data_IF_909773484091
#
_entry.id   IF_909773484091
#
_cell.length_a   1.000
_cell.length_b   1.000
_cell.length_c   1.000
_cell.angle_alpha   90.00
_cell.angle_beta   90.00
_cell.angle_gamma   90.00
#
_symmetry.space_group_name_H-M   'P 1'
#
loop_
_entity.id
_entity.type
_entity.pdbx_description
1 polymer ?
#
# COMPACT_ATOMS: atom_id res chain seq x y z
N UNK A 1 11.05 18.46 21.91
CA UNK A 1 11.67 17.34 21.44
C UNK A 1 9.99 16.91 21.55
N UNK A 2 9.65 16.14 20.13
CA UNK A 2 8.05 15.74 20.19
C UNK A 2 8.05 14.62 21.15
N UNK A 3 6.10 15.06 21.52
CA UNK A 3 6.24 13.72 22.83
C UNK A 3 6.49 12.35 21.92
N UNK A 4 6.29 11.37 22.45
CA UNK A 4 6.60 9.85 21.73
C UNK A 4 4.82 9.40 21.10
N UNK A 5 3.83 10.81 21.55
CA UNK A 5 2.30 10.69 20.55
C UNK A 5 2.32 11.62 19.36
N UNK A 6 2.67 12.74 19.87
CA UNK A 6 3.24 13.25 18.27
C UNK A 6 4.14 13.05 17.29
N UNK A 7 5.12 11.33 17.77
CA UNK A 7 5.67 10.49 16.75
C UNK A 7 4.91 9.88 16.54
N UNK A 8 4.07 8.91 16.84
CA UNK A 8 3.33 8.35 16.55
C UNK A 8 2.12 9.04 15.55
N UNK A 9 1.94 10.28 15.71
CA UNK A 9 0.46 10.79 15.10
C UNK A 9 1.23 11.23 13.28
N UNK A 10 2.87 11.38 13.62
CA UNK A 10 3.22 11.65 12.31
C UNK A 10 3.51 10.80 11.29
N UNK A 11 3.84 9.28 11.92
CA UNK A 11 4.52 8.12 11.52
C UNK A 11 2.95 7.05 10.92
N UNK A 12 2.11 7.30 11.78
CA UNK A 12 0.90 6.61 11.88
C UNK A 12 0.21 6.34 10.51
N UNK A 13 -0.20 7.60 9.61
CA UNK A 13 -0.35 7.71 8.37
C UNK A 13 -0.03 7.04 7.44
N UNK A 14 1.23 7.29 7.49
CA UNK A 14 2.28 6.84 6.41
C UNK A 14 2.72 5.33 6.18
N UNK A 15 2.57 4.61 7.92
CA UNK A 15 2.50 3.04 7.55
C UNK A 15 1.52 2.70 7.40
N UNK A 16 0.38 3.20 7.27
CA UNK A 16 -1.52 2.76 7.18
C UNK A 16 -1.03 2.47 5.80
N UNK A 17 -0.67 3.93 5.47
CA UNK A 17 -0.75 4.09 3.68
C UNK A 17 -0.07 3.35 2.93
N UNK A 18 1.37 2.99 3.21
CA UNK A 18 2.37 1.89 3.00
C UNK A 18 1.99 0.16 2.91
N UNK A 19 0.65 -0.36 4.16
CA UNK A 19 0.51 -1.17 4.09
C UNK A 19 -0.78 -1.29 3.10
N UNK A 20 -1.58 0.01 2.69
CA UNK A 20 -2.26 -0.77 1.72
C UNK A 20 -1.84 -0.27 0.46
N UNK A 21 -0.79 -0.02 0.50
CA UNK A 21 0.45 0.14 -1.11
C UNK A 21 0.98 -1.22 -1.20
N UNK A 22 1.08 -2.52 -0.83
CA UNK A 22 1.70 -3.52 -0.19
C UNK A 22 2.60 -3.77 0.36
N UNK A 23 2.79 -2.56 1.12
CA UNK A 23 4.17 -3.05 1.89
C UNK A 23 3.92 -4.24 2.97
N UNK A 24 5.14 -4.94 3.27
CA UNK A 24 4.96 -6.36 4.21
C UNK A 24 5.11 -6.11 5.45
N UNK A 25 5.38 -4.96 6.03
CA UNK A 25 5.18 -4.78 7.37
C UNK A 25 4.17 -4.05 7.52
N UNK A 26 3.80 -5.02 8.70
CA UNK A 26 3.12 -4.35 9.48
C UNK A 26 2.68 -2.60 10.15
N UNK A 27 1.77 -1.81 10.44
CA UNK A 27 1.97 -0.17 10.82
C UNK A 27 2.68 -0.60 11.69
N UNK A 28 1.84 -1.25 12.89
CA UNK A 28 2.46 -1.21 14.43
C UNK A 28 3.45 -1.50 14.86
N UNK A 29 4.42 -2.51 13.94
CA UNK A 29 5.83 -3.08 13.84
C UNK A 29 6.50 -1.76 13.35
N UNK A 30 6.39 -1.24 11.98
CA UNK A 30 6.68 0.02 11.43
C UNK A 30 6.86 1.05 12.07
N UNK A 31 5.75 1.30 13.23
CA UNK A 31 6.18 2.62 13.76
C UNK A 31 6.99 2.34 14.85
N UNK A 32 6.39 0.89 15.46
CA UNK A 32 7.67 0.09 16.69
C UNK A 32 9.10 0.39 16.62
N UNK A 33 9.66 -0.13 15.24
CA UNK A 33 10.75 -0.22 14.36
C UNK A 33 11.18 1.23 14.63
N UNK A 34 10.53 2.24 14.26
CA UNK A 34 11.17 3.83 14.44
C UNK A 34 11.26 4.64 15.41
N UNK A 35 10.08 4.33 16.01
CA UNK A 35 10.86 4.38 17.74
C UNK A 35 11.91 3.85 18.47
N UNK A 36 12.31 2.76 18.28
CA UNK A 36 13.17 1.87 18.77
C UNK A 36 14.76 2.75 18.04
N UNK A 37 14.47 2.66 17.14
CA UNK A 37 15.47 2.85 16.28
C UNK A 37 16.36 4.56 16.78
N UNK A 38 15.00 5.69 17.11
CA UNK A 38 15.12 6.56 17.51
C UNK A 38 15.25 7.45 18.03
N UNK A 39 15.02 6.19 19.10
CA UNK A 39 14.36 6.72 20.68
C UNK A 39 12.69 7.37 20.75
N UNK A 40 11.85 7.88 19.59
CA UNK A 40 11.05 8.37 19.53
C UNK A 40 11.17 9.89 19.08
N UNK A 41 12.48 10.04 18.50
CA UNK A 41 12.93 11.41 17.92
C UNK A 41 12.44 11.62 15.99
N UNK A 42 12.18 12.66 15.85
CA UNK A 42 12.20 13.17 14.39
C UNK A 42 13.73 13.49 14.13
N UNK A 43 14.38 12.88 13.38
CA UNK A 43 15.63 13.40 13.37
C UNK A 43 15.38 14.04 11.56
N UNK A 44 16.60 15.70 11.36
CA UNK A 44 15.99 16.35 10.54
C UNK A 44 16.49 15.40 8.91
N UNK A 45 16.91 14.72 9.18
CA UNK A 45 17.31 13.64 7.61
C UNK A 45 16.50 12.66 7.26
N UNK A 46 15.07 12.54 7.90
CA UNK A 46 13.83 11.42 7.60
C UNK A 46 14.32 10.03 8.26
N UNK A 47 15.82 9.88 8.20
CA UNK A 47 15.74 8.43 8.79
C UNK A 47 15.52 7.78 10.01
N UNK A 48 14.14 7.20 10.15
CA UNK A 48 13.72 6.39 11.21
C UNK A 48 14.10 5.39 10.93
N UNK A 49 14.91 4.82 10.53
CA UNK A 49 14.72 2.69 10.23
C UNK A 49 16.32 2.51 10.53
N UNK A 50 17.50 3.88 10.63
CA UNK A 50 19.03 3.51 11.03
C UNK A 50 19.39 3.08 9.70
N UNK A 51 18.80 3.64 8.60
CA UNK A 51 20.00 3.09 7.34
C UNK A 51 21.12 3.95 7.60
N UNK A 52 22.51 3.06 7.61
CA UNK A 52 23.58 3.22 7.41
C UNK A 52 23.97 3.55 5.76
N UNK A 53 24.45 4.27 5.20
CA UNK A 53 25.55 4.43 3.71
C UNK A 53 25.98 3.01 3.45
N UNK A 54 26.57 2.12 4.27
CA UNK A 54 27.19 1.03 4.18
C UNK A 54 28.58 0.76 4.67
N UNK A 55 29.23 0.45 5.84
CA UNK A 55 30.56 1.04 7.01
C UNK A 55 30.89 2.20 6.22
N UNK A 56 30.75 3.18 6.15
CA UNK A 56 31.33 4.42 5.66
C UNK A 56 31.33 4.77 4.59
N UNK A 57 31.07 4.01 3.28
CA UNK A 57 31.57 4.33 1.96
C UNK A 57 30.16 4.22 1.25
N UNK A 58 30.31 4.89 0.20
CA UNK A 58 29.00 5.15 -0.71
C UNK A 58 28.86 3.79 -1.96
N UNK A 59 27.77 3.17 -1.39
CA UNK A 59 27.71 1.58 -1.99
C UNK A 59 26.94 1.88 -3.33
N UNK A 60 27.22 1.03 -4.27
CA UNK A 60 26.82 1.45 -5.71
C UNK A 60 25.19 1.43 -5.37
N UNK A 61 24.13 0.79 -4.27
CA UNK A 61 23.02 0.84 -3.95
C UNK A 61 22.53 1.68 -3.25
N UNK A 62 23.49 3.11 -2.58
CA UNK A 62 22.59 3.93 -2.32
C UNK A 62 23.72 5.39 -2.65
N UNK A 63 22.97 6.38 -3.70
CA UNK A 63 23.22 7.20 -4.65
C UNK A 63 22.78 8.55 -4.06
N UNK A 64 22.20 8.76 -2.76
CA UNK A 64 21.86 10.18 -2.58
C UNK A 64 22.21 10.48 -0.94
N UNK A 65 21.83 11.83 -0.52
CA UNK A 65 22.38 12.28 0.32
C UNK A 65 22.94 11.42 1.84
N UNK A 66 24.10 11.63 2.60
CA UNK A 66 24.30 10.81 3.92
C UNK A 66 24.85 12.13 4.95
N UNK A 67 24.33 11.98 6.32
CA UNK A 67 24.46 12.82 7.53
C UNK A 67 25.74 11.75 8.05
N UNK A 68 26.86 12.78 8.77
CA UNK A 68 27.50 11.82 10.00
C UNK A 68 26.87 12.20 10.91
N UNK A 69 26.97 11.51 11.96
CA UNK A 69 26.42 11.35 13.53
C UNK A 69 26.46 10.10 14.10
N UNK A 70 26.32 9.94 15.44
CA UNK A 70 26.48 9.03 16.57
C UNK A 70 25.28 8.39 16.06
N UNK A 71 25.71 6.96 17.38
CA UNK A 71 24.57 5.45 17.48
C UNK A 71 25.27 5.23 18.49
N UNK A 72 24.04 4.43 19.11
CA UNK A 72 24.61 3.27 19.82
C UNK A 72 24.72 2.07 19.23
N UNK A 73 25.42 0.82 19.57
CA UNK A 73 26.01 -0.34 19.13
C UNK A 73 26.26 -1.39 19.56
N UNK A 74 25.11 -2.79 19.68
CA UNK A 74 26.10 -3.91 20.45
C UNK A 74 27.18 -4.41 19.99
N UNK A 75 28.23 -4.93 20.54
CA UNK A 75 29.36 -5.55 20.02
C UNK A 75 29.95 -6.40 20.81
N UNK A 76 30.04 -7.37 20.15
CA UNK A 76 30.01 -8.97 21.18
C UNK A 76 29.20 -8.96 22.43
N UNK A 77 28.01 -8.63 22.48
CA UNK A 77 27.17 -8.18 23.85
C UNK A 77 27.18 -6.93 24.36
N UNK A 78 27.87 -6.31 24.74
CA UNK A 78 28.59 -4.66 24.95
C UNK A 78 28.02 -3.46 24.45
N UNK A 79 27.22 -2.63 24.50
CA UNK A 79 26.56 -1.31 24.14
C UNK A 79 27.95 -0.63 24.53
N UNK A 80 27.77 0.39 23.35
CA UNK A 80 28.42 1.15 23.32
C UNK A 80 27.26 2.11 22.45
N UNK A 81 27.74 3.33 23.30
CA UNK A 81 27.09 4.27 22.78
C UNK A 81 28.06 5.73 21.98
N UNK A 82 27.75 6.77 21.02
CA UNK A 82 28.40 7.79 20.65
C UNK A 82 29.29 7.09 19.53
N UNK A 83 29.11 5.93 18.95
CA UNK A 83 29.96 4.65 18.06
C UNK A 83 29.66 6.11 16.64
N UNK A 84 30.18 6.48 15.69
CA UNK A 84 30.39 7.68 14.59
C UNK A 84 29.78 6.29 13.15
N UNK A 85 28.54 6.95 12.81
CA UNK A 85 28.45 6.62 11.74
C UNK A 85 27.91 7.18 10.64
N UNK A 86 27.66 6.93 9.44
CA UNK A 86 27.20 7.81 8.24
C UNK A 86 25.90 7.33 7.69
N UNK A 87 25.02 7.76 7.85
CA UNK A 87 23.65 7.69 7.96
C UNK A 87 22.73 8.24 6.24
N UNK A 88 22.13 7.08 5.64
CA UNK A 88 21.17 8.07 4.71
C UNK A 88 20.12 8.59 5.19
N UNK A 89 20.11 10.08 3.98
CA UNK A 89 19.68 10.97 4.38
C UNK A 89 18.19 11.04 3.11
N UNK A 90 16.92 10.93 3.88
CA UNK A 90 15.81 10.23 2.35
C UNK A 90 15.29 12.26 2.76
N UNK A 91 14.36 12.34 1.47
CA UNK A 91 13.76 13.61 0.94
C UNK A 91 12.69 13.82 2.04
N UNK A 92 11.95 12.33 2.47
CA UNK A 92 10.37 12.35 3.32
C UNK A 92 10.97 11.05 3.97
N UNK A 93 10.13 10.74 5.20
CA UNK A 93 10.02 9.82 6.12
C UNK A 93 9.19 8.58 5.37
N UNK A 94 8.52 8.79 4.14
CA UNK A 94 8.27 7.88 3.68
C UNK A 94 9.27 7.36 2.53
N UNK A 95 10.24 8.10 2.01
CA UNK A 95 10.99 7.75 0.95
C UNK A 95 12.17 6.73 1.87
N UNK A 96 12.12 7.26 3.23
CA UNK A 96 13.19 6.02 4.35
C UNK A 96 12.16 5.08 4.27
N UNK A 97 11.17 4.88 4.92
CA UNK A 97 10.23 3.19 4.44
C UNK A 97 9.94 2.76 3.64
N UNK A 98 10.21 3.31 2.21
CA UNK A 98 10.26 2.59 1.17
C UNK A 98 11.47 1.65 0.77
N UNK A 99 12.38 2.59 1.30
CA UNK A 99 13.80 2.03 1.40
C UNK A 99 13.82 0.69 2.21
N UNK A 100 13.46 0.73 3.57
CA UNK A 100 13.27 -0.32 4.30
C UNK A 100 12.64 -1.51 3.48
N UNK A 101 11.42 -1.41 2.02
CA UNK A 101 10.65 -2.44 2.20
C UNK A 101 12.09 -2.94 1.13
N UNK A 102 12.64 -2.01 0.21
CA UNK A 102 13.72 -2.28 -0.15
C UNK A 102 14.28 -4.11 0.33
N UNK A 103 14.52 -3.66 1.17
CA UNK A 103 15.20 -4.66 2.06
C UNK A 103 14.74 -6.16 2.37
N UNK A 104 13.38 -5.49 2.64
CA UNK A 104 12.56 -6.72 3.01
C UNK A 104 12.16 -7.29 1.94
N UNK A 105 11.73 -7.09 0.55
CA UNK A 105 12.41 -8.02 -0.56
C UNK A 105 13.57 -9.09 -0.65
N UNK A 106 14.27 -9.50 0.55
CA UNK A 106 15.45 -9.85 0.11
C UNK A 106 15.05 -11.69 0.41
N UNK A 107 15.76 -12.83 0.03
CA UNK A 107 15.05 -13.74 0.70
C UNK A 107 15.14 -14.26 1.94
N UNK A 108 16.02 -13.46 2.71
CA UNK A 108 16.14 -13.92 3.87
C UNK A 108 15.43 -13.31 4.93
N UNK A 109 14.31 -11.94 4.38
CA UNK A 109 13.04 -12.04 4.87
C UNK A 109 11.80 -12.44 4.43
N UNK A 110 12.14 -13.45 4.00
CA UNK A 110 10.67 -14.44 3.50
C UNK A 110 9.44 -14.65 5.04
N UNK A 111 10.20 -15.37 6.06
CA UNK A 111 9.70 -15.49 7.09
C UNK A 111 8.79 -13.80 7.40
N UNK A 112 9.33 -12.83 7.28
CA UNK A 112 9.21 -11.32 8.19
C UNK A 112 7.88 -11.34 6.89
N UNK A 113 7.67 -11.59 5.69
CA UNK A 113 6.93 -11.16 4.81
C UNK A 113 5.35 -12.27 4.82
N UNK A 114 5.93 -13.45 5.47
CA UNK A 114 5.26 -14.72 5.98
C UNK A 114 4.05 -14.48 7.35
N UNK A 115 4.78 -13.52 7.95
CA UNK A 115 4.16 -14.07 9.54
C UNK A 115 2.37 -13.20 9.62
N UNK A 116 1.77 -13.87 10.36
CA UNK A 116 0.18 -13.82 10.40
C UNK A 116 -0.16 -12.71 11.17
N UNK A 117 0.89 -11.88 11.74
CA UNK A 117 0.74 -11.03 13.51
C UNK A 117 1.99 -10.43 13.47
N UNK A 118 1.66 -9.08 13.94
CA UNK A 118 2.98 -8.57 14.17
C UNK A 118 3.71 -8.64 15.67
N UNK A 119 3.25 -9.70 16.12
CA UNK A 119 4.28 -10.09 17.15
C UNK A 119 5.01 -11.17 16.93
N UNK A 120 4.62 -11.92 15.46
CA UNK A 120 5.32 -12.89 14.70
C UNK A 120 6.42 -12.42 13.93
N UNK A 121 5.67 -10.96 13.22
CA UNK A 121 6.70 -10.16 12.12
C UNK A 121 7.73 -9.90 13.54
N UNK A 122 7.71 -9.13 14.20
CA UNK A 122 8.82 -8.86 15.19
C UNK A 122 9.94 -10.46 15.15
N UNK A 123 9.37 -11.08 15.88
CA UNK A 123 10.05 -12.17 16.22
C UNK A 123 10.95 -13.19 15.01
N UNK A 124 10.62 -12.46 13.30
CA UNK A 124 10.88 -12.85 11.96
C UNK A 124 11.67 -11.94 12.07
N UNK A 125 11.76 -10.91 12.28
CA UNK A 125 12.91 -9.43 12.18
C UNK A 125 14.20 -10.13 13.01
N UNK A 126 14.03 -10.78 13.94
CA UNK A 126 14.79 -10.95 15.09
C UNK A 126 15.65 -12.12 14.75
N UNK A 127 14.99 -12.94 13.96
CA UNK A 127 15.64 -14.49 13.75
C UNK A 127 15.83 -14.10 12.39
N UNK A 128 15.96 -13.29 11.66
CA UNK A 128 16.07 -13.09 10.12
C UNK A 128 17.59 -12.20 10.26
N UNK A 129 18.07 -12.09 11.37
CA UNK A 129 19.27 -11.21 12.10
C UNK A 129 19.10 -9.37 11.51
N UNK A 130 17.82 -8.94 11.68
CA UNK A 130 17.74 -7.73 11.43
C UNK A 130 18.40 -6.91 12.47
N UNK A 131 18.76 -7.09 13.77
CA UNK A 131 19.10 -6.38 14.76
C UNK A 131 20.01 -7.67 15.42
N UNK A 132 21.17 -6.64 16.24
CA UNK A 132 21.77 -7.91 16.82
C UNK A 132 21.55 -8.01 18.79
N UNK A 133 20.42 -7.02 18.46
CA UNK A 133 20.04 -7.20 20.11
C UNK A 133 19.38 -8.47 20.47
N UNK A 134 19.66 -9.23 21.29
CA UNK A 134 18.47 -10.58 21.75
C UNK A 134 17.34 -10.19 22.22
N UNK A 135 16.94 -9.18 22.41
CA UNK A 135 16.13 -8.89 23.16
C UNK A 135 15.12 -7.49 21.99
N UNK A 136 15.39 -7.91 20.64
CA UNK A 136 15.19 -6.85 19.51
C UNK A 136 13.56 -7.30 19.82
N UNK A 137 12.87 -8.36 19.76
CA UNK A 137 11.58 -8.69 19.29
C UNK A 137 10.91 -8.28 20.20
N UNK A 138 11.24 -8.56 21.84
CA UNK A 138 10.22 -8.51 22.96
C UNK A 138 10.30 -6.81 22.98
N UNK A 139 11.54 -6.05 22.73
CA UNK A 139 11.64 -4.38 22.78
C UNK A 139 10.41 -3.93 22.16
N UNK A 140 9.79 -4.41 20.59
CA UNK A 140 9.33 -3.95 19.42
C UNK A 140 7.81 -4.29 20.43
N UNK A 141 7.85 -5.63 20.60
CA UNK A 141 6.30 -5.95 21.32
C UNK A 141 5.88 -4.87 22.04
N UNK A 142 6.69 -4.34 23.41
CA UNK A 142 6.72 -3.58 24.08
C UNK A 142 5.98 -2.74 23.78
N UNK A 143 6.54 -1.83 22.72
CA UNK A 143 6.37 -0.66 22.55
C UNK A 143 4.88 -0.35 21.46
N UNK A 144 4.78 -1.68 20.65
CA UNK A 144 3.54 -2.14 20.34
C UNK A 144 2.35 -2.13 21.68
N UNK A 145 2.58 -3.27 22.80
CA UNK A 145 1.67 -2.78 23.85
C UNK A 145 1.35 -1.71 24.51
N UNK A 146 2.15 -1.13 24.57
CA UNK A 146 2.33 0.40 25.70
C UNK A 146 1.56 1.83 24.35
N UNK A 147 1.76 1.53 23.42
CA UNK A 147 1.55 2.58 22.79
C UNK A 147 0.15 2.21 21.46
N UNK A 148 -0.38 1.01 22.07
CA UNK A 148 -1.93 0.31 21.51
C UNK A 148 -1.52 0.76 20.11
N UNK A 149 -0.34 0.07 19.39
CA UNK A 149 -0.02 0.34 18.01
C UNK A 149 -1.42 -0.25 17.41
N UNK A 150 -1.45 -1.48 17.57
CA UNK A 150 -2.63 -2.81 16.73
C UNK A 150 -3.73 -1.71 16.11
N UNK A 151 -3.90 -1.02 16.93
CA UNK A 151 -5.21 -0.57 16.15
C UNK A 151 -4.89 0.13 14.59
N UNK A 152 -3.94 0.67 14.09
CA UNK A 152 -3.08 1.34 13.30
C UNK A 152 -3.37 -0.41 11.95
N UNK A 153 -3.06 -1.46 12.35
CA UNK A 153 -3.31 -2.48 11.70
C UNK A 153 -4.38 -2.62 11.35
N UNK A 154 -5.31 -3.03 12.20
CA UNK A 154 -6.99 -2.97 12.16
C UNK A 154 -7.52 -1.92 11.53
N UNK A 155 -7.44 -0.89 11.44
CA UNK A 155 -7.66 0.40 10.17
C UNK A 155 -7.47 0.33 9.15
N UNK A 156 -6.34 -0.37 8.87
CA UNK A 156 -5.93 -1.10 7.15
C UNK A 156 -7.13 -1.81 7.09
N UNK A 157 -7.57 -3.05 8.05
CA UNK A 157 -8.52 -4.06 7.61
C UNK A 157 -9.90 -3.48 7.79
N UNK A 158 -10.31 -2.77 8.54
CA UNK A 158 -11.65 -1.67 8.49
C UNK A 158 -11.56 -0.97 6.96
N UNK A 159 -10.24 -0.36 6.12
CA UNK A 159 -10.24 0.54 5.23
C UNK A 159 -10.37 -0.36 4.11
N UNK A 160 -9.72 -1.93 4.14
CA UNK A 160 -10.04 -2.55 3.16
C UNK A 160 -11.38 -3.09 3.26
N UNK A 161 -11.88 -3.53 4.12
CA UNK A 161 -13.46 -4.16 4.11
C UNK A 161 -14.70 -2.74 3.37
N UNK A 162 -14.09 -1.26 3.51
CA UNK A 162 -14.97 -0.31 3.50
C UNK A 162 -14.99 -0.21 1.88
N UNK A 163 -13.91 -0.80 1.30
CA UNK A 163 -13.18 -0.64 -0.42
C UNK A 163 -14.05 -1.61 -0.92
N UNK A 164 -13.85 -2.90 -0.44
CA UNK A 164 -14.72 -3.91 -0.99
C UNK A 164 -16.26 -3.52 -1.17
N UNK A 165 -16.44 -3.26 0.15
CA UNK A 165 -18.12 -2.94 0.05
C UNK A 165 -18.28 -2.07 -0.89
N UNK A 166 -17.81 -0.76 -1.17
CA UNK A 166 -18.10 0.19 -2.51
C UNK A 166 -17.59 -0.66 -3.39
N UNK A 167 -16.91 -1.01 -3.98
CA UNK A 167 -16.36 -2.22 -5.13
C UNK A 167 -17.78 -2.84 -5.36
N UNK A 168 -18.88 -3.74 -4.52
CA UNK A 168 -19.71 -4.58 -4.63
C UNK A 168 -20.87 -3.09 -5.19
N UNK A 169 -21.19 -2.47 -4.34
CA UNK A 169 -21.91 -1.56 -4.65
C UNK A 169 -21.95 -0.87 -6.22
N UNK A 170 -20.49 -0.70 -6.55
CA UNK A 170 -20.45 0.13 -7.82
C UNK A 170 -20.42 -1.15 -8.92
N UNK A 171 -20.39 -2.28 -8.55
CA UNK A 171 -20.77 -3.30 -9.43
C UNK A 171 -22.24 -3.61 -9.96
N UNK A 172 -23.12 -3.81 -8.36
CA UNK A 172 -24.46 -3.74 -8.86
C UNK A 172 -24.61 -2.58 -9.40
N UNK A 173 -24.54 -0.94 -9.30
CA UNK A 173 -24.84 -0.08 -9.79
C UNK A 173 -24.53 -0.02 -11.23
N UNK A 174 -23.68 -0.91 -12.00
CA UNK A 174 -23.32 -0.87 -13.55
C UNK A 174 -24.21 -2.30 -14.04
N UNK A 175 -24.28 -3.37 -13.50
CA UNK A 175 -25.17 -4.16 -13.37
C UNK A 175 -26.35 -3.53 -13.89
N UNK A 176 -26.94 -2.84 -13.30
CA UNK A 176 -28.40 -1.85 -13.08
C UNK A 176 -28.62 -0.71 -14.15
N UNK A 177 -26.95 -0.24 -14.58
CA UNK A 177 -27.03 0.31 -15.92
C UNK A 177 -27.49 -0.20 -17.03
N UNK A 178 -26.42 -1.92 -17.17
CA UNK A 178 -26.29 -2.21 -18.61
C UNK A 178 -27.77 -2.93 -18.73
N UNK A 179 -28.73 -3.41 -17.65
CA UNK A 179 -29.86 -3.94 -17.83
C UNK A 179 -30.92 -3.03 -18.27
N UNK A 180 -30.74 -1.56 -17.57
CA UNK A 180 -31.21 -0.11 -18.38
C UNK A 180 -31.03 -0.14 -19.62
N UNK A 181 -29.73 -0.38 -19.84
CA UNK A 181 -29.33 -0.05 -21.60
C UNK A 181 -29.93 -0.88 -21.88
N UNK A 182 -29.91 -2.12 -22.20
CA UNK A 182 -30.28 -3.31 -22.75
C UNK A 182 -31.73 -3.28 -23.61
N UNK A 183 -32.35 -3.47 -24.57
CA UNK A 183 -33.47 -3.44 -24.56
C UNK A 183 -34.22 -5.20 -25.35
N UNK A 184 -34.18 -5.84 -24.34
CA UNK A 184 -34.36 -7.43 -24.48
C UNK A 184 -35.13 -7.75 -26.19
N UNK A 185 -36.00 -6.96 -26.04
CA UNK A 185 -36.84 -6.61 -27.77
C UNK A 185 -36.88 -5.48 -28.56
N UNK A 186 -36.80 -6.17 -29.88
CA UNK A 186 -36.85 -4.84 -30.60
C UNK A 186 -37.85 -3.49 -30.12
N UNK A 187 -37.95 -2.89 -30.16
CA UNK A 187 -39.29 -2.09 -30.32
C UNK A 187 -39.92 -2.11 -31.02
N UNK A 188 -41.42 -1.74 -31.14
CA UNK A 188 -42.43 -1.92 -32.45
C UNK A 188 -41.73 -0.83 -33.08
N UNK A 189 -41.72 0.03 -32.80
CA UNK A 189 -41.23 1.88 -33.31
C UNK A 189 -39.88 1.38 -34.33
N UNK A 190 -39.02 1.02 -33.83
CA UNK A 190 -37.83 0.77 -34.79
C UNK A 190 -37.71 -0.48 -35.28
N UNK A 191 -38.76 -1.51 -35.22
CA UNK A 191 -38.50 -2.95 -35.86
C UNK A 191 -38.36 -2.98 -37.54
N UNK A 192 -39.29 -1.96 -37.86
CA UNK A 192 -38.89 -1.66 -40.06
C UNK A 192 -37.63 -1.29 -40.00
N UNK A 193 -36.79 -0.70 -39.16
CA UNK A 193 -35.66 -0.04 -39.84
C UNK A 193 -34.56 -1.09 -39.26
N UNK A 194 -35.02 -2.23 -38.04
CA UNK A 194 -33.89 -3.42 -37.63
C UNK A 194 -33.89 -4.19 -39.22
N UNK A 195 -35.18 -4.68 -39.34
CA UNK A 195 -35.39 -5.72 -40.44
C UNK A 195 -34.66 -4.75 -42.07
N UNK A 196 -34.44 -3.61 -42.28
CA UNK A 196 -33.85 -3.40 -43.28
C UNK A 196 -32.68 -3.43 -43.08
N UNK A 197 -31.75 -3.18 -41.80
CA UNK A 197 -30.73 -2.81 -41.33
C UNK A 197 -29.63 -4.39 -41.52
N UNK A 198 -30.63 -5.59 -41.27
CA UNK A 198 -30.60 -7.02 -41.60
C UNK A 198 -30.79 -7.39 -42.71
N UNK A 199 -31.94 -6.92 -43.55
CA UNK A 199 -31.68 -7.40 -44.75
C UNK A 199 -30.55 -6.68 -45.82
N UNK A 200 -30.04 -5.52 -44.97
CA UNK A 200 -28.48 -4.70 -45.77
C UNK A 200 -27.56 -5.58 -45.80
N UNK A 201 -27.72 -6.45 -44.77
CA UNK A 201 -25.83 -7.03 -43.60
C UNK A 201 -25.74 -6.40 -42.83
N UNK A 202 -26.27 -5.06 -42.52
CA UNK A 202 -25.38 -4.25 -41.81
C UNK A 202 -24.96 -4.40 -40.34
N UNK A 203 -25.86 -5.46 -39.74
CA UNK A 203 -25.93 -5.95 -38.56
C UNK A 203 -26.36 -7.14 -38.53
N UNK A 204 -26.20 -8.11 -37.96
CA UNK A 204 -26.09 -9.53 -37.38
C UNK A 204 -26.86 -9.85 -36.28
N UNK A 205 -26.74 -9.02 -35.16
CA UNK A 205 -26.99 -9.24 -33.89
C UNK A 205 -28.80 -7.90 -33.69
N UNK A 206 -29.47 -8.43 -33.91
CA UNK A 206 -30.62 -7.15 -33.75
C UNK A 206 -31.45 -7.11 -32.94
N UNK A 207 -31.27 -8.14 -31.53
CA UNK A 207 -32.07 -8.04 -30.57
C UNK A 207 -30.57 -7.75 -29.08
N UNK A 208 -30.85 -7.33 -28.20
CA UNK A 208 -30.61 -6.46 -27.25
C UNK A 208 -29.77 -5.30 -27.00
N UNK A 209 -30.24 -4.45 -28.48
CA UNK A 209 -30.41 -3.36 -29.10
C UNK A 209 -30.17 -2.27 -27.60
N UNK A 210 -29.31 -1.14 -27.44
CA UNK A 210 -29.88 -0.03 -26.91
C UNK A 210 -31.08 0.78 -27.50
N UNK A 211 -31.52 1.62 -26.55
CA UNK A 211 -32.21 2.57 -27.25
C UNK A 211 -31.70 3.52 -28.07
N UNK A 212 -30.73 3.98 -28.21
CA UNK A 212 -29.68 4.70 -28.83
C UNK A 212 -29.49 3.87 -30.56
N UNK A 213 -29.15 3.16 -30.49
CA UNK A 213 -28.90 2.00 -31.41
C UNK A 213 -30.12 1.98 -32.17
N UNK A 214 -31.53 1.57 -31.50
CA UNK A 214 -32.55 1.68 -32.33
C UNK A 214 -33.09 2.96 -32.58
N UNK A 215 -32.98 4.00 -31.83
CA UNK A 215 -33.23 5.19 -32.35
C UNK A 215 -32.35 5.85 -33.73
N UNK A 216 -31.57 5.37 -33.71
CA UNK A 216 -30.01 5.64 -34.75
C UNK A 216 -30.87 5.11 -35.96
N UNK A 217 -30.61 3.24 -35.99
CA UNK A 217 -31.19 3.03 -37.14
C UNK A 217 -32.98 3.58 -37.39
N UNK A 218 -33.65 4.15 -36.54
CA UNK A 218 -35.14 4.37 -37.09
C UNK A 218 -34.72 5.51 -38.17
N UNK A 219 -33.64 6.58 -37.24
CA UNK A 219 -33.33 7.80 -37.80
C UNK A 219 -32.58 7.39 -39.37
N UNK A 220 -31.83 6.68 -39.48
CA UNK A 220 -31.13 6.16 -40.91
C UNK A 220 -32.09 5.85 -41.73
N UNK A 221 -33.31 4.78 -41.38
CA UNK A 221 -33.64 3.99 -42.37
C UNK A 221 -35.46 5.37 -42.50
N UNK A 222 -35.64 6.34 -41.82
CA UNK A 222 -36.29 7.46 -42.11
C UNK A 222 -35.79 8.15 -43.32
N UNK A 223 -34.41 8.38 -43.34
CA UNK A 223 -33.91 9.20 -44.97
C UNK A 223 -33.93 8.16 -45.65
N UNK A 224 -34.03 7.11 -45.53
CA UNK A 224 -33.58 6.37 -46.98
C UNK A 224 -32.03 5.83 -46.70
N UNK A 225 -30.87 5.76 -45.70
CA UNK A 225 -29.96 5.44 -45.97
C UNK A 225 -29.65 3.80 -45.69
N UNK A 226 -30.56 3.17 -44.74
CA UNK A 226 -30.08 1.88 -44.68
C UNK A 226 -32.10 1.02 -45.45
#
# INVERSE_FOLDING_TARGET
MATRQEFIEIIAPIAVKLRLENSPIYPSVRIAQAMQETGGNLNAWNNLVGYKVGNGILTPYWQGDRVSTTTWEVIGGIRYDNVPGDFRVYPTIEAGFRDQDLLFGFPRYASVRAAGSPSEQAKALQSSGYATDPSYASKLNTIIQTFGLTQFDEEVVRMLEKLQEQIVDLQNRVRSLEEQAALDVVPQWAKAAVDAAVKAALIDTPEKGSYDFYRLLTVLHRKGII
#
